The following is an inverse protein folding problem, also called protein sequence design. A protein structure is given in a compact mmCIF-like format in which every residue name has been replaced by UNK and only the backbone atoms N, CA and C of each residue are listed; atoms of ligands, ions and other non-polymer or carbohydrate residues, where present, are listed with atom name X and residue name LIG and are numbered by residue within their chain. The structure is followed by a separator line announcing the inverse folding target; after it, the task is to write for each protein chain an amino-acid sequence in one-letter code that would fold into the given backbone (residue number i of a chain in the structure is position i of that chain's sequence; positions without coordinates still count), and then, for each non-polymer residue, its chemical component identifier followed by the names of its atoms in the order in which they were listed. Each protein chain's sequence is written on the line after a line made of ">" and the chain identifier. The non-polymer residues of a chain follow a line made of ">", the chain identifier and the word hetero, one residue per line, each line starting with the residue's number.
data_IF_055805633725
#
_entry.id   IF_055805633725
#
_cell.length_a   1.000
_cell.length_b   1.000
_cell.length_c   1.000
_cell.angle_alpha   90.00
_cell.angle_beta   90.00
_cell.angle_gamma   90.00
#
_symmetry.space_group_name_H-M   'P 1'
#
loop_
_entity.id
_entity.type
_entity.pdbx_description
1 polymer ?
#
# COMPACT_ATOMS: atom_id res chain seq x y z
N UNK A 1 -20.38 5.52 -45.34
CA UNK A 1 -19.16 6.24 -45.04
C UNK A 1 -19.44 5.63 -43.47
N UNK A 2 -19.09 4.22 -43.30
CA UNK A 2 -18.99 3.98 -42.15
C UNK A 2 -17.47 2.72 -41.90
N UNK A 3 -16.34 3.21 -42.52
CA UNK A 3 -15.28 2.34 -42.37
C UNK A 3 -13.83 3.08 -41.86
N UNK A 4 -14.80 4.98 -41.62
CA UNK A 4 -12.87 5.68 -40.96
C UNK A 4 -13.39 5.49 -39.26
N UNK A 5 -14.51 5.52 -38.53
CA UNK A 5 -14.67 5.71 -37.13
C UNK A 5 -14.24 4.72 -36.44
N UNK A 6 -14.59 3.47 -36.75
CA UNK A 6 -13.76 1.97 -36.03
C UNK A 6 -12.86 1.71 -36.04
N UNK A 7 -11.86 2.39 -37.31
CA UNK A 7 -10.28 2.16 -36.63
C UNK A 7 -9.83 3.11 -35.85
N UNK A 8 -9.80 4.69 -35.48
CA UNK A 8 -9.89 5.27 -34.62
C UNK A 8 -10.23 4.80 -33.20
N UNK A 9 -11.46 3.85 -32.97
CA UNK A 9 -11.92 3.22 -31.65
C UNK A 9 -10.99 2.20 -31.36
N UNK A 10 -10.21 1.22 -32.45
CA UNK A 10 -9.62 0.21 -32.18
C UNK A 10 -8.25 0.92 -31.88
N UNK A 11 -7.64 1.56 -32.57
CA UNK A 11 -6.21 2.89 -32.48
C UNK A 11 -6.22 3.10 -30.56
N UNK A 12 -7.66 3.59 -30.22
CA UNK A 12 -8.01 4.02 -29.07
C UNK A 12 -7.84 2.90 -27.76
N UNK A 13 -7.92 1.94 -28.33
CA UNK A 13 -8.34 1.20 -27.30
C UNK A 13 -6.90 0.14 -26.99
N UNK A 14 -6.00 0.44 -28.47
CA UNK A 14 -4.64 -0.26 -28.02
C UNK A 14 -3.87 0.91 -27.12
N UNK A 15 -3.99 2.24 -27.64
CA UNK A 15 -3.62 2.94 -26.63
C UNK A 15 -3.65 3.20 -25.26
N UNK A 16 -4.98 2.97 -25.31
CA UNK A 16 -5.21 2.97 -23.68
C UNK A 16 -4.81 1.56 -22.93
N UNK A 17 -5.14 0.53 -23.78
CA UNK A 17 -4.16 -0.57 -23.08
C UNK A 17 -3.20 -0.34 -22.71
N UNK A 18 -2.08 0.10 -23.26
CA UNK A 18 -0.77 0.75 -23.52
C UNK A 18 -0.52 1.19 -21.67
N UNK A 19 -1.56 2.05 -22.12
CA UNK A 19 -1.32 3.22 -20.75
C UNK A 19 -1.60 2.56 -20.06
N UNK A 20 -2.60 1.75 -19.35
CA UNK A 20 -3.00 0.94 -18.65
C UNK A 20 -1.99 -0.01 -18.17
N UNK A 21 -1.39 -0.59 -19.10
CA UNK A 21 -0.01 -1.30 -18.77
C UNK A 21 1.41 -0.87 -18.09
N UNK A 22 1.30 0.53 -18.96
CA UNK A 22 2.17 1.07 -18.37
C UNK A 22 2.19 1.53 -16.80
N UNK A 23 0.72 1.86 -16.65
CA UNK A 23 0.53 2.44 -15.33
C UNK A 23 0.61 1.28 -14.29
N UNK A 24 -0.33 0.29 -14.86
CA UNK A 24 -0.24 -0.90 -13.81
C UNK A 24 1.51 -1.70 -13.06
N UNK A 25 2.19 -1.45 -14.24
CA UNK A 25 3.92 -1.33 -13.93
C UNK A 25 4.65 -0.51 -12.63
N UNK A 26 3.70 0.58 -12.70
CA UNK A 26 4.47 2.17 -11.97
C UNK A 26 3.73 1.81 -10.50
N UNK A 27 2.40 0.97 -10.82
CA UNK A 27 1.35 1.23 -9.46
C UNK A 27 1.94 -0.36 -8.68
N UNK A 28 1.80 -1.27 -9.63
CA UNK A 28 1.89 -2.86 -8.76
C UNK A 28 3.04 -2.81 -7.56
N UNK A 29 4.66 -2.16 -7.69
CA UNK A 29 5.37 -2.22 -7.09
C UNK A 29 5.06 -1.28 -5.81
N UNK A 30 4.40 -0.19 -5.71
CA UNK A 30 4.23 0.67 -4.87
C UNK A 30 2.54 -0.30 -3.74
N UNK A 31 1.97 -0.37 -4.81
CA UNK A 31 0.34 -1.28 -4.07
C UNK A 31 1.53 -2.72 -3.00
N UNK A 32 2.48 -3.20 -3.47
CA UNK A 32 2.62 -4.06 -3.22
C UNK A 32 3.48 -3.88 -1.84
N UNK A 33 4.58 -2.90 -1.80
CA UNK A 33 5.15 -2.16 -0.68
C UNK A 33 4.37 -1.66 0.71
N UNK A 34 2.96 -0.94 -0.05
CA UNK A 34 1.91 -1.05 1.25
C UNK A 34 1.23 -1.97 1.73
N UNK A 35 0.81 -2.79 0.88
CA UNK A 35 0.50 -4.11 1.58
C UNK A 35 1.17 -5.14 2.44
N UNK A 36 2.53 -5.14 1.96
CA UNK A 36 3.39 -6.03 2.83
C UNK A 36 3.80 -5.21 4.23
N UNK A 37 3.74 -4.02 4.67
CA UNK A 37 3.34 -2.80 5.53
C UNK A 37 2.79 -3.21 6.03
N UNK A 38 1.26 -3.02 5.59
CA UNK A 38 -0.04 -3.04 6.05
C UNK A 38 -0.04 -4.61 6.79
N UNK A 39 0.25 -5.76 6.36
CA UNK A 39 0.62 -7.10 6.97
C UNK A 39 1.54 -6.94 8.40
N UNK A 40 2.55 -6.51 7.62
CA UNK A 40 3.51 -6.61 9.13
C UNK A 40 3.45 -5.35 10.50
N UNK A 41 2.37 -4.63 10.04
CA UNK A 41 1.48 -3.34 11.04
C UNK A 41 0.28 -4.68 11.54
N UNK A 42 -0.14 -4.88 11.11
CA UNK A 42 -1.91 -5.81 11.04
C UNK A 42 -1.29 -6.34 12.18
N UNK A 43 0.05 -7.38 12.33
CA UNK A 43 0.36 -8.36 13.42
C UNK A 43 0.21 -8.14 14.90
N UNK A 44 0.46 -6.44 14.99
CA UNK A 44 0.70 -5.74 16.02
C UNK A 44 -0.85 -5.28 16.86
N UNK A 45 -1.77 -5.84 16.23
CA UNK A 45 -3.43 -5.53 16.28
C UNK A 45 -4.56 -6.94 16.36
N UNK A 46 -3.76 -8.09 15.19
CA UNK A 46 -4.54 -9.00 15.27
C UNK A 46 -3.47 -9.85 15.84
N UNK A 47 -3.56 -10.85 17.10
CA UNK A 47 -2.57 -11.50 17.72
C UNK A 47 -3.41 -12.83 16.93
N UNK A 48 -2.05 -14.00 15.72
CA UNK A 48 -2.89 -14.72 15.70
C UNK A 48 -3.08 -16.02 17.12
N UNK A 49 -2.32 -16.08 18.12
CA UNK A 49 -2.14 -17.10 19.17
C UNK A 49 -2.97 -16.12 20.37
N UNK A 50 -3.47 -17.06 21.66
CA UNK A 50 -3.92 -16.53 22.55
C UNK A 50 -2.52 -16.15 23.67
N UNK A 51 -1.47 -16.50 23.54
CA UNK A 51 -0.03 -16.61 24.16
C UNK A 51 0.58 -15.02 23.86
N UNK A 52 0.35 -14.58 22.46
CA UNK A 52 0.18 -13.30 21.66
C UNK A 52 -0.46 -12.64 21.98
N UNK A 53 -1.54 -12.63 22.58
CA UNK A 53 -2.30 -11.88 22.94
C UNK A 53 -2.04 -11.18 23.90
N UNK A 54 -1.43 -12.16 25.04
CA UNK A 54 -1.23 -11.74 26.77
C UNK A 54 0.30 -10.66 26.55
N UNK A 55 0.69 -11.65 25.60
CA UNK A 55 2.14 -10.56 25.90
C UNK A 55 2.22 -9.24 24.95
N UNK A 56 1.40 -9.06 24.20
CA UNK A 56 0.94 -8.08 23.52
C UNK A 56 0.27 -7.07 24.55
N UNK A 57 -0.88 -7.44 25.09
CA UNK A 57 -1.32 -6.64 26.43
C UNK A 57 -0.64 -6.20 27.44
N UNK A 58 0.41 -7.45 27.78
CA UNK A 58 1.49 -7.11 29.04
C UNK A 58 2.17 -5.59 28.63
N UNK A 59 3.02 -5.94 27.05
CA UNK A 59 3.80 -4.99 26.76
C UNK A 59 3.16 -3.27 26.80
N UNK A 60 2.24 -3.80 25.93
CA UNK A 60 0.83 -2.37 25.98
C UNK A 60 0.72 -1.54 27.57
N UNK A 61 0.81 -2.43 28.33
CA UNK A 61 0.64 -1.98 29.50
C UNK A 61 1.58 -1.33 30.19
N UNK A 62 3.03 -1.98 29.93
CA UNK A 62 4.00 -1.37 30.41
C UNK A 62 4.51 -0.13 29.45
N UNK A 63 3.82 0.02 28.50
CA UNK A 63 4.64 0.90 27.17
C UNK A 63 4.58 2.24 27.68
N UNK A 64 5.36 3.04 27.53
CA UNK A 64 5.30 4.96 27.79
C UNK A 64 4.56 4.96 26.40
N UNK A 65 3.27 5.71 26.25
CA UNK A 65 2.54 6.31 25.27
C UNK A 65 3.48 7.38 24.64
N UNK A 66 4.58 7.67 24.68
CA UNK A 66 5.62 8.37 23.84
C UNK A 66 6.09 7.46 23.03
N UNK A 67 6.43 6.57 23.47
CA UNK A 67 7.10 5.22 22.58
C UNK A 67 6.38 4.55 21.50
N UNK A 68 4.92 4.90 21.47
CA UNK A 68 4.06 4.02 20.52
C UNK A 68 3.41 5.39 20.13
N UNK A 69 2.87 6.73 20.24
CA UNK A 69 3.20 8.01 19.37
C UNK A 69 4.25 8.23 18.32
N UNK A 70 5.55 8.06 18.44
CA UNK A 70 6.88 7.74 17.53
C UNK A 70 6.78 6.88 17.13
N UNK A 71 6.53 5.30 17.47
CA UNK A 71 6.13 4.04 16.24
C UNK A 71 4.94 4.71 15.27
N UNK A 72 4.19 5.15 15.64
CA UNK A 72 3.00 5.62 14.88
C UNK A 72 3.81 6.18 14.23
N UNK A 73 3.98 7.65 14.22
CA UNK A 73 4.93 9.11 13.59
C UNK A 73 5.62 8.57 12.74
N UNK A 74 6.88 7.71 13.00
CA UNK A 74 7.60 7.42 12.17
C UNK A 74 7.42 6.21 11.05
N UNK A 75 6.11 5.45 11.42
CA UNK A 75 4.94 4.51 10.03
C UNK A 75 4.31 5.23 9.33
N UNK A 76 4.15 6.58 9.95
CA UNK A 76 3.51 7.56 8.90
C UNK A 76 4.72 8.26 7.77
N UNK A 77 5.24 8.62 8.29
CA UNK A 77 6.61 9.54 7.91
C UNK A 77 7.34 8.40 6.53
N UNK A 78 7.32 6.97 6.91
CA UNK A 78 7.61 6.14 5.79
C UNK A 78 6.64 5.93 5.16
N UNK A 79 5.49 6.26 4.82
CA UNK A 79 4.23 5.71 4.36
C UNK A 79 4.41 7.14 3.17
N UNK A 80 4.67 8.23 3.99
CA UNK A 80 4.30 9.28 2.96
C UNK A 80 5.91 9.27 2.32
N UNK A 81 7.01 8.68 2.82
CA UNK A 81 8.37 8.82 2.22
C UNK A 81 8.22 7.16 0.77
N UNK A 82 7.34 6.70 1.04
CA UNK A 82 6.95 5.51 0.24
C UNK A 82 6.18 5.82 -1.35
N UNK A 83 5.30 7.18 -0.75
CA UNK A 83 4.08 7.50 -1.60
C UNK A 83 5.08 8.79 -2.24
N UNK A 84 5.69 9.35 -1.80
CA UNK A 84 6.32 10.40 -2.41
C UNK A 84 7.47 9.79 -3.45
N UNK A 85 6.89 9.58 -4.39
CA UNK A 85 8.15 9.60 -5.56
C UNK A 85 8.49 10.70 -6.06
N UNK A 86 9.59 10.66 -6.22
CA UNK A 86 10.76 12.29 -6.54
C UNK A 86 10.34 12.03 -8.21
N UNK A 87 9.58 13.08 -8.95
CA UNK A 87 9.40 12.52 -10.33
C UNK A 87 10.74 13.55 -10.66
#
# INVERSE_FOLDING_TARGET
>A
MKGATTINTVENIFILAGILKGAEKKFRPIIERLQRRGKKMATMYIAKTTWGYHLRNLVLKVMPSSWIASWHVSSAKVEIDLTTVKI
#
